data_IF_836068505147
#
_entry.id   IF_836068505147
#
_cell.length_a   1.000
_cell.length_b   1.000
_cell.length_c   1.000
_cell.angle_alpha   90.00
_cell.angle_beta   90.00
_cell.angle_gamma   90.00
#
_symmetry.space_group_name_H-M   'P 1'
#
loop_
_entity.id
_entity.type
_entity.pdbx_description
1 polymer ?
#
# COMPACT_ATOMS: atom_id res chain seq x y z
N UNK A 1 -26.85 -18.49 8.46
CA UNK A 1 -25.89 -18.90 8.07
C UNK A 1 -24.18 -18.80 8.00
N UNK A 2 -23.52 -19.11 8.76
CA UNK A 2 -22.06 -18.20 9.25
C UNK A 2 -21.26 -18.52 7.82
N UNK A 3 -21.05 -17.64 7.25
CA UNK A 3 -19.89 -17.61 5.89
C UNK A 3 -18.79 -18.35 6.64
N UNK A 4 -17.76 -19.42 5.80
CA UNK A 4 -17.13 -19.87 6.13
C UNK A 4 -16.16 -18.94 6.28
N UNK A 5 -14.86 -18.78 7.54
CA UNK A 5 -14.11 -18.07 7.57
C UNK A 5 -12.84 -18.06 7.16
N UNK A 6 -12.22 -17.12 6.14
CA UNK A 6 -10.85 -17.38 5.35
C UNK A 6 -9.53 -18.10 6.63
N UNK A 7 -8.78 -18.58 6.15
CA UNK A 7 -7.69 -19.50 6.62
C UNK A 7 -6.47 -18.17 6.42
N UNK A 8 -5.79 -18.18 7.18
CA UNK A 8 -4.33 -17.35 7.39
C UNK A 8 -3.74 -17.42 5.88
N UNK A 9 -3.41 -18.42 4.89
CA UNK A 9 -2.65 -19.04 4.45
C UNK A 9 -3.46 -17.92 2.78
N UNK A 10 -4.63 -18.28 2.59
CA UNK A 10 -5.40 -17.47 1.43
C UNK A 10 -5.18 -15.82 1.73
N UNK A 11 -5.61 -15.59 2.74
CA UNK A 11 -6.11 -14.22 3.17
C UNK A 11 -4.66 -13.47 3.09
N UNK A 12 -3.67 -13.96 3.50
CA UNK A 12 -2.09 -13.64 3.37
C UNK A 12 -1.81 -13.43 1.90
N UNK A 13 -1.58 -14.63 1.16
CA UNK A 13 -1.74 -14.20 -0.63
C UNK A 13 -2.74 -13.37 -1.08
N UNK A 14 -3.91 -13.10 -1.10
CA UNK A 14 -4.68 -12.25 -1.36
C UNK A 14 -4.43 -10.74 -1.18
N UNK A 15 -4.09 -10.38 0.77
CA UNK A 15 -3.84 -9.05 1.08
C UNK A 15 -2.38 -9.35 0.87
N UNK A 16 -1.46 -9.32 0.07
CA UNK A 16 -0.31 -8.88 -0.43
C UNK A 16 -0.74 -8.58 -1.92
N UNK A 17 -1.33 -9.36 -2.52
CA UNK A 17 -2.08 -8.52 -3.72
C UNK A 17 -2.38 -7.77 -4.03
N UNK A 18 -3.91 -7.62 -3.24
CA UNK A 18 -4.43 -6.27 -2.88
C UNK A 18 -3.13 -5.14 -2.49
N UNK A 19 -2.78 -5.70 -1.19
CA UNK A 19 -1.75 -4.54 -0.67
C UNK A 19 -0.96 -3.94 -2.01
N UNK A 20 0.26 -4.86 -2.62
CA UNK A 20 1.01 -4.58 -3.64
C UNK A 20 0.15 -3.52 -5.05
N UNK A 21 -1.07 -4.19 -5.27
CA UNK A 21 -1.33 -3.42 -6.46
C UNK A 21 -2.04 -2.24 -6.21
N UNK A 22 -2.83 -2.20 -4.92
CA UNK A 22 -3.36 -0.60 -4.62
C UNK A 22 -2.27 0.03 -4.34
N UNK A 23 -1.14 -0.39 -3.66
CA UNK A 23 0.33 0.97 -3.28
C UNK A 23 0.40 1.15 -4.77
N UNK A 24 1.07 0.36 -5.73
CA UNK A 24 1.60 0.67 -6.48
C UNK A 24 0.73 2.00 -7.46
N UNK A 25 -0.93 1.36 -7.30
CA UNK A 25 -1.70 2.11 -8.36
C UNK A 25 -1.56 3.98 -7.97
N UNK A 26 -2.07 3.91 -6.57
CA UNK A 26 -1.89 5.09 -5.89
C UNK A 26 -0.68 5.67 -5.56
N UNK A 27 0.39 5.13 -5.86
CA UNK A 27 1.91 5.40 -5.58
C UNK A 27 2.00 5.99 -7.23
N UNK A 28 2.43 5.31 -7.70
CA UNK A 28 2.15 5.72 -9.46
C UNK A 28 1.26 7.15 -10.00
N UNK A 29 0.03 7.19 -9.49
CA UNK A 29 -0.51 8.42 -8.96
C UNK A 29 -0.28 9.52 -8.28
N UNK A 30 0.16 9.13 -7.07
CA UNK A 30 1.00 10.35 -6.36
C UNK A 30 1.49 10.64 -7.28
N UNK A 31 2.98 9.86 -7.64
CA UNK A 31 4.01 10.92 -7.97
C UNK A 31 3.82 11.38 -9.49
N UNK A 32 2.69 11.00 -9.92
CA UNK A 32 2.35 12.11 -11.16
C UNK A 32 1.69 13.34 -11.04
N UNK A 33 0.83 13.40 -9.94
CA UNK A 33 -0.33 13.98 -9.47
C UNK A 33 0.68 15.27 -8.47
N UNK A 34 1.07 14.83 -7.25
CA UNK A 34 2.07 15.33 -6.06
C UNK A 34 2.99 15.74 -6.49
N UNK A 35 3.62 14.89 -7.63
CA UNK A 35 5.33 15.87 -7.93
C UNK A 35 6.17 15.53 -7.11
N UNK A 36 5.96 14.32 -6.59
CA UNK A 36 7.25 13.12 -5.50
C UNK A 36 8.64 13.35 -6.28
N UNK A 37 8.38 13.54 -7.33
CA UNK A 37 10.64 13.34 -7.44
C UNK A 37 11.42 14.48 -7.08
N UNK A 38 9.78 16.02 -7.23
CA UNK A 38 10.47 17.02 -6.44
C UNK A 38 10.54 17.06 -5.19
N UNK A 39 9.39 16.81 -4.18
CA UNK A 39 10.20 16.70 -3.08
C UNK A 39 10.80 15.68 -2.45
N UNK A 40 11.08 14.44 -3.36
CA UNK A 40 12.18 13.30 -2.53
C UNK A 40 13.62 14.07 -2.90
N UNK A 41 13.74 14.93 -4.03
CA UNK A 41 15.34 15.59 -4.32
C UNK A 41 15.26 16.59 -3.88
N UNK A 42 14.43 17.24 -2.84
CA UNK A 42 14.63 18.39 -2.06
C UNK A 42 15.75 18.08 -1.29
N UNK A 43 16.63 18.98 -0.65
CA UNK A 43 17.68 19.18 0.09
C UNK A 43 16.80 19.27 1.44
N UNK A 44 17.67 18.45 2.25
CA UNK A 44 16.79 17.94 3.46
C UNK A 44 15.41 17.24 3.28
N UNK A 45 15.24 16.54 2.98
CA UNK A 45 13.79 16.30 2.78
C UNK A 45 13.90 15.01 4.04
N UNK A 46 15.22 14.44 3.80
CA UNK A 46 14.87 13.39 5.11
C UNK A 46 14.48 11.97 4.44
N UNK A 47 14.26 11.93 3.00
CA UNK A 47 13.79 10.86 1.91
C UNK A 47 15.29 10.56 1.27
N UNK A 48 15.18 9.02 0.07
CA UNK A 48 16.32 8.78 -0.52
C UNK A 48 16.15 8.93 -1.60
N UNK A 49 16.69 9.59 -2.58
CA UNK A 49 16.57 9.96 -4.09
C UNK A 49 15.33 9.31 -4.59
N UNK A 50 14.67 9.90 -5.57
CA UNK A 50 13.36 9.17 -6.05
C UNK A 50 13.70 7.99 -7.00
N UNK A 51 14.84 8.60 -7.76
CA UNK A 51 16.06 7.06 -8.85
C UNK A 51 16.32 5.88 -7.94
N UNK A 52 16.47 6.37 -6.53
CA UNK A 52 17.53 5.02 -5.71
C UNK A 52 16.68 3.91 -5.89
N UNK A 53 17.90 2.47 -5.61
CA UNK A 53 17.47 1.26 -5.99
C UNK A 53 16.86 1.11 -4.72
N UNK A 54 16.10 1.40 -3.59
CA UNK A 54 15.40 1.16 -2.88
C UNK A 54 13.95 1.74 -2.97
N UNK A 55 14.36 2.87 -3.60
CA UNK A 55 12.42 3.15 -4.22
C UNK A 55 12.04 2.72 -5.14
N UNK A 56 12.77 2.39 -5.64
CA UNK A 56 12.36 1.41 -7.35
C UNK A 56 12.18 0.01 -6.48
N UNK A 57 12.35 -0.61 -5.47
CA UNK A 57 12.01 -1.84 -4.80
C UNK A 57 11.03 -2.01 -3.92
N UNK A 58 10.18 -0.34 -3.67
CA UNK A 58 9.62 -0.13 -3.17
C UNK A 58 7.95 -1.11 -3.12
N UNK A 59 7.25 -1.32 -4.62
CA UNK A 59 6.65 -2.52 -4.67
C UNK A 59 6.77 -3.44 -4.81
N UNK A 60 8.31 -4.21 -4.79
CA UNK A 60 8.67 -5.73 -4.46
C UNK A 60 8.40 -5.92 -3.04
N UNK A 61 8.87 -4.77 -1.81
CA UNK A 61 8.61 -5.15 -0.89
C UNK A 61 7.58 -4.61 -0.24
N UNK A 62 6.36 -4.49 -0.92
CA UNK A 62 5.32 -4.50 0.30
C UNK A 62 4.74 -6.03 0.00
N UNK A 63 5.50 -7.03 0.02
CA UNK A 63 5.25 -8.45 0.16
C UNK A 63 5.10 -8.98 1.82
N UNK A 64 6.32 -7.67 2.43
CA UNK A 64 6.69 -7.63 3.70
C UNK A 64 4.98 -7.29 4.31
N UNK A 65 4.39 -5.82 3.96
CA UNK A 65 4.11 -4.72 4.74
C UNK A 65 2.30 -6.18 4.73
N UNK A 66 1.98 -6.45 3.39
CA UNK A 66 1.05 -7.20 3.19
C UNK A 66 0.74 -8.57 3.67
N UNK A 67 1.85 -8.96 4.69
CA UNK A 67 2.44 -9.88 5.41
C UNK A 67 1.33 -9.79 6.63
N UNK A 68 2.14 -8.85 6.67
CA UNK A 68 1.89 -8.21 8.39
C UNK A 68 0.44 -7.49 8.61
N UNK A 69 -0.33 -7.03 7.40
CA UNK A 69 -1.46 -6.58 7.13
C UNK A 69 -2.21 -7.86 7.21
N UNK A 70 -2.31 -8.60 6.76
CA UNK A 70 -2.58 -10.01 6.62
C UNK A 70 -3.06 -10.93 8.41
N UNK A 71 -1.81 -10.56 8.80
CA UNK A 71 -1.23 -11.04 10.52
C UNK A 71 -2.22 -10.76 11.39
N UNK A 72 -2.98 -9.07 11.25
CA UNK A 72 -3.34 -8.22 11.84
C UNK A 72 -5.13 -8.91 11.42
N UNK A 73 -5.32 -8.52 10.26
CA UNK A 73 -6.73 -8.98 9.67
C UNK A 73 -7.25 -10.58 9.94
N UNK A 74 -6.06 -10.86 10.26
CA UNK A 74 -6.29 -12.37 10.41
C UNK A 74 -7.31 -12.69 11.73
N UNK A 75 -6.39 -11.69 12.49
CA UNK A 75 -6.69 -11.74 13.78
C UNK A 75 -8.60 -11.10 14.21
N UNK A 76 -8.95 -10.36 13.11
CA UNK A 76 -9.96 -9.48 13.28
C UNK A 76 -11.05 -10.00 12.14
N UNK A 77 -10.95 -11.29 11.40
CA UNK A 77 -11.42 -11.94 10.05
C UNK A 77 -13.00 -11.91 10.56
N UNK A 78 -13.48 -12.42 11.73
CA UNK A 78 -14.39 -12.46 11.55
C UNK A 78 -15.31 -11.31 12.06
N UNK A 79 -14.80 -9.96 12.00
CA UNK A 79 -14.91 -8.49 12.12
C UNK A 79 -15.26 -7.97 10.90
N UNK A 80 -14.50 -7.98 10.58
CA UNK A 80 -14.15 -7.85 8.49
C UNK A 80 -14.78 -8.58 7.32
N UNK A 81 -14.51 -9.79 7.26
CA UNK A 81 -15.04 -11.07 5.76
C UNK A 81 -16.87 -11.40 6.89
N UNK A 82 -17.61 -11.68 5.84
CA UNK A 82 -18.83 -12.06 5.65
C UNK A 82 -20.18 -10.56 5.97
N UNK A 83 -19.44 -9.55 6.35
CA UNK A 83 -20.33 -8.47 7.03
C UNK A 83 -20.29 -7.02 6.17
N UNK A 84 -21.68 -6.85 6.05
CA UNK A 84 -21.57 -5.50 4.65
C UNK A 84 -20.91 -4.26 4.82
N UNK A 85 -20.37 -4.05 6.07
CA UNK A 85 -19.63 -2.93 6.19
C UNK A 85 -18.02 -3.06 6.94
N UNK A 86 -17.67 -4.52 7.10
CA UNK A 86 -16.40 -4.99 6.92
C UNK A 86 -15.24 -3.91 6.72
N UNK A 87 -15.40 -4.07 5.60
CA UNK A 87 -14.70 -3.22 4.17
C UNK A 87 -14.00 -1.81 5.06
N UNK A 88 -15.37 -0.98 5.49
CA UNK A 88 -15.37 0.09 6.13
C UNK A 88 -14.48 -0.06 7.54
N UNK A 89 -14.58 -0.62 8.53
CA UNK A 89 -14.17 -1.22 9.58
C UNK A 89 -12.39 -1.68 9.35
N UNK A 90 -12.32 -2.12 8.38
CA UNK A 90 -10.99 -2.35 8.22
C UNK A 90 -10.41 -0.90 7.30
N UNK A 91 -10.97 -0.25 6.74
CA UNK A 91 -10.37 0.86 6.48
C UNK A 91 -10.12 1.42 7.58
N UNK A 92 -10.94 1.65 8.61
CA UNK A 92 -11.05 2.79 9.44
C UNK A 92 -9.57 2.27 10.88
N UNK A 93 -9.57 1.38 10.23
CA UNK A 93 -8.67 0.41 11.49
C UNK A 93 -6.93 0.85 11.39
N UNK A 94 -7.17 1.14 9.20
CA UNK A 94 -5.88 1.66 8.76
C UNK A 94 -5.67 2.64 8.87
N UNK A 95 -6.89 3.64 8.44
CA UNK A 95 -7.02 5.29 8.77
C UNK A 95 -6.68 5.74 10.54
N UNK A 96 -7.32 4.88 11.00
CA UNK A 96 -7.45 5.83 12.39
C UNK A 96 -6.04 5.32 13.57
N UNK A 97 -5.67 3.94 13.03
CA UNK A 97 -4.57 3.70 13.61
C UNK A 97 -3.32 3.91 13.10
N UNK A 98 -3.60 3.37 11.74
CA UNK A 98 -2.28 2.84 11.00
C UNK A 98 -1.40 4.61 10.19
N UNK A 99 -2.39 5.57 10.17
CA UNK A 99 -2.31 6.91 9.49
C UNK A 99 -2.51 7.99 10.87
N UNK A 100 -3.65 8.16 11.31
CA UNK A 100 -3.47 9.11 12.09
C UNK A 100 -3.00 8.84 13.45
N UNK A 101 -2.87 8.23 13.87
CA UNK A 101 -3.33 7.67 15.41
C UNK A 101 -1.70 6.57 15.25
N UNK A 102 -0.79 6.72 14.39
CA UNK A 102 0.58 6.10 14.18
C UNK A 102 1.36 6.47 15.61
N UNK A 103 1.87 5.67 16.56
CA UNK A 103 2.64 6.32 17.34
C UNK A 103 4.33 6.88 17.05
N UNK A 104 4.80 6.70 15.78
CA UNK A 104 5.81 7.53 15.25
C UNK A 104 5.21 8.87 14.93
N UNK A 105 5.89 9.92 14.69
CA UNK A 105 5.94 11.47 13.64
C UNK A 105 5.75 11.13 12.46
N UNK A 106 5.56 10.42 11.89
CA UNK A 106 5.56 10.57 9.88
C UNK A 106 4.50 11.53 9.85
N UNK A 107 4.88 12.45 8.90
CA UNK A 107 3.93 13.69 8.06
C UNK A 107 2.53 12.98 7.98
N UNK A 108 1.66 13.62 8.65
CA UNK A 108 0.44 13.19 8.17
C UNK A 108 -0.48 12.73 9.64
N UNK A 109 0.84 11.92 10.63
CA UNK A 109 0.01 11.79 12.16
C UNK A 109 -0.33 12.69 12.99
N UNK A 110 -1.24 12.37 13.54
CA UNK A 110 -1.00 13.30 15.03
C UNK A 110 -0.11 13.96 15.53
N UNK A 111 1.09 13.09 15.73
CA UNK A 111 2.25 13.21 16.11
C UNK A 111 3.00 13.94 15.27
N UNK A 112 3.44 13.78 13.83
CA UNK A 112 3.65 14.50 12.64
C UNK A 112 3.05 16.03 12.51
N UNK A 113 1.92 16.11 13.18
CA UNK A 113 1.55 17.53 13.08
C UNK A 113 2.23 18.14 14.44
N UNK A 114 2.14 17.77 15.35
CA UNK A 114 2.38 17.96 16.96
C UNK A 114 4.31 18.91 16.95
N UNK A 115 4.73 17.63 16.35
CA UNK A 115 6.50 17.42 16.78
C UNK A 115 7.32 17.95 14.94
N UNK A 116 6.70 18.12 14.31
CA UNK A 116 7.47 18.34 12.84
C UNK A 116 7.55 19.88 12.45
N UNK A 117 8.58 20.33 11.80
CA UNK A 117 7.91 21.77 11.16
C UNK A 117 7.94 21.73 10.37
N UNK A 118 7.50 20.96 9.40
CA UNK A 118 6.94 20.53 8.63
C UNK A 118 5.23 21.32 8.15
N UNK A 119 4.72 22.09 7.04
CA UNK A 119 3.85 22.64 6.81
C UNK A 119 2.25 21.50 6.61
N UNK A 120 1.04 22.23 7.35
CA UNK A 120 0.16 20.85 7.71
C UNK A 120 0.02 20.92 6.00
N UNK A 121 -0.24 21.93 5.28
CA UNK A 121 -0.61 21.60 3.96
C UNK A 121 -0.08 20.61 2.87
N UNK A 122 1.24 20.57 3.53
CA UNK A 122 2.35 19.24 2.61
C UNK A 122 1.95 18.41 3.21
N UNK A 123 1.64 17.96 4.63
CA UNK A 123 1.62 16.86 5.36
C UNK A 123 0.23 16.10 5.15
N UNK A 124 -0.78 16.98 4.67
CA UNK A 124 -2.11 16.84 4.53
C UNK A 124 -2.14 16.36 3.04
N UNK A 125 -0.90 16.76 1.86
CA UNK A 125 -0.90 16.26 0.75
C UNK A 125 -0.70 15.00 0.22
N UNK A 126 -0.36 13.78 1.56
CA UNK A 126 -0.16 12.36 1.09
C UNK A 126 -1.21 11.73 1.92
N UNK A 127 -2.73 12.65 2.08
CA UNK A 127 -4.03 11.45 2.21
C UNK A 127 -4.32 11.28 1.09
N UNK A 128 -4.02 12.31 0.13
CA UNK A 128 -4.35 11.99 -1.60
C UNK A 128 -3.98 11.05 -1.72
N UNK A 129 -3.04 10.34 -1.47
CA UNK A 129 -2.20 9.26 -1.94
C UNK A 129 -2.84 7.80 -0.55
N UNK A 130 -2.66 7.99 0.70
CA UNK A 130 -2.47 6.61 1.75
C UNK A 130 -3.91 6.71 2.52
N UNK A 131 -5.06 7.76 2.35
CA UNK A 131 -6.74 7.22 2.84
C UNK A 131 -7.11 6.75 1.37
N UNK A 132 -7.19 6.79 0.10
CA UNK A 132 -7.99 5.72 -1.13
C UNK A 132 -6.94 4.93 -1.03
N UNK A 133 -5.72 4.51 -0.60
CA UNK A 133 -5.08 3.17 -0.74
C UNK A 133 -5.25 2.28 0.11
N UNK A 134 -5.49 3.32 1.59
CA UNK A 134 -6.69 2.02 2.61
C UNK A 134 -7.52 1.77 2.31
N UNK A 135 -8.55 2.18 1.68
CA UNK A 135 -9.89 2.62 1.64
C UNK A 135 -10.20 1.17 -0.03
N UNK A 136 -9.23 1.18 -0.94
CA UNK A 136 -9.19 0.73 -1.94
C UNK A 136 -8.50 -0.75 -1.57
N UNK A 137 -7.66 -0.75 -0.96
CA UNK A 137 -7.09 -2.22 -0.22
C UNK A 137 -8.45 -2.83 0.53
N UNK A 138 -8.74 -2.58 1.48
CA UNK A 138 -10.47 -2.85 2.38
C UNK A 138 -11.38 -3.30 1.44
N UNK A 139 -11.70 -2.09 0.59
CA UNK A 139 -12.71 -2.86 -0.28
C UNK A 139 -12.53 -3.73 -1.20
N UNK A 140 -11.20 -3.81 -1.86
CA UNK A 140 -10.99 -5.04 -2.45
C UNK A 140 -10.53 -6.08 -2.32
N UNK A 141 -10.19 -6.66 -0.94
CA UNK A 141 -9.65 -7.51 -0.67
C UNK A 141 -10.89 -8.29 0.42
N UNK A 142 -11.72 -7.01 0.67
CA UNK A 142 -13.14 -8.01 1.50
C UNK A 142 -13.87 -8.56 0.66
N UNK A 143 -14.08 -7.28 -0.70
CA UNK A 143 -14.83 -8.10 -1.98
C UNK A 143 -14.47 -9.33 -2.18
N UNK A 144 -13.16 -9.77 -2.64
CA UNK A 144 -12.05 -10.95 -3.32
C UNK A 144 -12.23 -12.03 -2.17
N UNK A 145 -12.42 -11.75 -1.21
CA UNK A 145 -12.46 -12.65 0.25
C UNK A 145 -13.88 -13.05 0.02
N UNK A 146 -14.89 -12.34 0.25
CA UNK A 146 -16.44 -12.82 -0.21
C UNK A 146 -16.77 -13.45 -1.36
N UNK A 147 -16.72 -12.77 -2.18
CA UNK A 147 -16.79 -13.27 -3.33
C UNK A 147 -15.48 -13.80 -4.70
N UNK A 148 -15.17 -14.85 -4.23
CA UNK A 148 -14.08 -15.27 -4.89
C UNK A 148 -14.26 -16.08 -6.29
N UNK A 149 -14.14 -15.05 -7.44
CA UNK A 149 -14.48 -15.77 -8.48
C UNK A 149 -13.15 -15.56 -9.68
N UNK A 150 -13.49 -16.35 -10.49
CA UNK A 150 -11.84 -16.78 -11.82
C UNK A 150 -11.59 -15.89 -11.60
N UNK A 151 -12.18 -15.14 -12.66
CA UNK A 151 -11.92 -13.66 -13.12
C UNK A 151 -11.26 -12.74 -12.31
N UNK A 152 -11.32 -12.55 -11.08
CA UNK A 152 -10.97 -11.84 -10.09
C UNK A 152 -9.51 -12.12 -9.65
N UNK A 153 -9.48 -14.05 -9.36
CA UNK A 153 -8.37 -14.12 -9.00
C UNK A 153 -7.27 -13.91 -10.21
N UNK A 154 -7.53 -14.04 -11.58
CA UNK A 154 -6.75 -14.00 -12.70
C UNK A 154 -6.21 -12.45 -13.03
N UNK A 155 -7.25 -11.55 -12.86
CA UNK A 155 -7.02 -9.97 -13.23
C UNK A 155 -5.99 -9.87 -11.95
N UNK A 156 -6.35 -9.90 -10.93
CA UNK A 156 -5.50 -9.64 -9.84
C UNK A 156 -4.11 -10.44 -9.98
N UNK A 157 -4.03 -11.11 -9.75
CA UNK A 157 -2.68 -12.09 -10.14
C UNK A 157 -2.08 -11.46 -11.34
N UNK A 158 -2.58 -11.39 -12.60
CA UNK A 158 -1.64 -10.43 -13.49
C UNK A 158 -1.42 -9.35 -13.23
N UNK A 159 -2.44 -8.38 -12.54
CA UNK A 159 -2.19 -6.75 -11.92
C UNK A 159 -1.04 -6.80 -11.03
N UNK A 160 -0.78 -8.13 -10.26
CA UNK A 160 0.48 -7.88 -9.27
C UNK A 160 1.95 -8.83 -9.98
N UNK A 161 1.51 -9.64 -10.57
CA UNK A 161 2.59 -9.94 -11.56
C UNK A 161 3.36 -8.64 -12.20
N UNK A 162 2.59 -7.47 -12.87
CA UNK A 162 2.98 -6.69 -13.75
C UNK A 162 3.50 -5.34 -12.61
N UNK A 163 2.71 -5.61 -11.22
CA UNK A 163 3.24 -4.24 -10.58
C UNK A 163 4.24 -4.58 -10.38
N UNK A 164 5.20 -5.74 -9.90
CA UNK A 164 6.39 -6.42 -9.51
C UNK A 164 7.22 -6.44 -10.66
N UNK A 165 6.91 -7.12 -11.95
CA UNK A 165 8.05 -6.81 -12.79
C UNK A 165 8.44 -5.73 -13.43
N UNK A 166 7.29 -4.67 -13.40
CA UNK A 166 7.87 -3.52 -14.04
C UNK A 166 8.91 -2.73 -12.74
N UNK A 167 8.93 -2.61 -11.76
CA UNK A 167 9.96 -2.34 -11.07
C UNK A 167 11.17 -2.56 -11.31
N UNK A 168 11.17 -4.19 -11.27
CA UNK A 168 12.25 -5.17 -11.63
C UNK A 168 13.16 -5.09 -12.95
N UNK A 169 12.36 -4.99 -14.03
CA UNK A 169 12.84 -4.49 -15.72
C UNK A 169 12.82 -3.67 -15.29
N UNK A 170 13.34 -2.54 -14.94
CA UNK A 170 13.50 -1.26 -14.76
C UNK A 170 14.84 -0.96 -14.42
N UNK A 171 14.93 -1.76 -12.97
CA UNK A 171 16.32 -2.26 -12.23
C UNK A 171 17.43 -3.23 -13.21
N UNK A 172 16.57 -3.87 -13.60
CA UNK A 172 17.33 -4.80 -14.55
C UNK A 172 17.93 -4.14 -16.07
N UNK A 173 17.04 -3.06 -16.66
CA UNK A 173 17.76 -2.33 -17.46
C UNK A 173 18.58 -1.00 -17.36
N UNK A 174 18.35 -0.47 -16.18
CA UNK A 174 20.11 0.34 -15.40
C UNK A 174 20.80 -0.26 -15.18
N UNK A 175 21.12 -1.78 -15.05
CA UNK A 175 22.31 -2.46 -14.80
C UNK A 175 23.11 -3.45 -15.58
N UNK A 176 22.22 -3.56 -16.98
CA UNK A 176 22.81 -3.35 -18.15
C UNK A 176 23.29 -2.22 -18.99
N UNK A 177 22.34 -0.96 -18.80
CA UNK A 177 22.98 -0.11 -19.73
C UNK A 177 24.48 0.83 -18.46
N UNK A 178 24.30 0.46 -17.38
CA UNK A 178 25.96 0.55 -16.65
C UNK A 178 26.35 -0.19 -17.13
N UNK A 179 26.79 -0.97 -18.00
CA UNK A 179 27.71 -2.12 -18.69
C UNK A 179 27.96 -1.71 -19.67
N UNK A 180 27.56 -0.46 -20.32
CA UNK A 180 28.19 -0.54 -21.87
C UNK A 180 28.89 1.17 -21.58
N UNK A 181 30.16 0.40 -21.69
CA UNK A 181 30.94 2.13 -21.83
C UNK A 181 31.21 3.29 -22.98
#
# INVERSE_FOLDING_TARGET
MQEPQPRFLPLAAKTVVCHTVTYMLMGALAAHFLHYEQIFNQPNSGLRPFDSLWIMLGAPLQIFRGILFASIFYLFREQFFGRKNGWLRMAWMLIGIGILGTFAAPSGSLEGFIFTTTPVLMQMRGYLEIVPQALLLSALLCYWINHPTRWLNWTLGALYCVAVALPMLGLLARAAGAKTP
#
